data_IF_752172278646
#
_entry.id   IF_752172278646
#
_cell.length_a   1.000
_cell.length_b   1.000
_cell.length_c   1.000
_cell.angle_alpha   90.00
_cell.angle_beta   90.00
_cell.angle_gamma   90.00
#
_symmetry.space_group_name_H-M   'P 1'
#
loop_
_entity.id
_entity.type
_entity.pdbx_description
1 polymer ?
#
# COMPACT_ATOMS: atom_id res chain seq x y z
N UNK A 1 1.39 -56.55 -13.11
CA UNK A 1 0.71 -58.11 -12.06
C UNK A 1 0.30 -57.25 -11.29
N UNK A 2 -1.21 -57.94 -10.83
CA UNK A 2 -2.42 -57.69 -9.95
C UNK A 2 -2.25 -56.73 -9.12
N UNK A 3 -3.65 -56.54 -9.07
CA UNK A 3 -4.95 -56.44 -8.55
C UNK A 3 -5.50 -56.11 -6.85
N UNK A 4 -5.78 -54.96 -7.14
CA UNK A 4 -7.18 -54.87 -6.70
C UNK A 4 -7.56 -55.42 -5.46
N UNK A 5 -8.42 -54.56 -4.85
CA UNK A 5 -9.67 -54.52 -4.32
C UNK A 5 -10.12 -54.08 -3.10
N UNK A 6 -11.36 -53.08 -3.81
CA UNK A 6 -12.38 -52.06 -3.06
C UNK A 6 -13.44 -53.09 -2.08
N UNK A 7 -13.70 -52.74 -1.02
CA UNK A 7 -15.05 -52.57 -0.51
C UNK A 7 -14.86 -51.85 1.01
N UNK A 8 -16.15 -50.93 1.27
CA UNK A 8 -17.09 -50.91 1.17
C UNK A 8 -17.98 -51.63 2.32
N UNK A 9 -18.57 -50.64 2.99
CA UNK A 9 -19.53 -50.30 3.80
C UNK A 9 -19.91 -51.08 4.80
N UNK A 10 -20.76 -50.67 6.06
CA UNK A 10 -21.63 -50.63 6.38
C UNK A 10 -21.71 -50.11 7.74
N UNK A 11 -22.59 -49.47 8.24
CA UNK A 11 -23.26 -48.91 9.95
C UNK A 11 -23.97 -50.00 10.28
N UNK A 12 -23.80 -50.08 11.78
CA UNK A 12 -24.77 -50.92 12.58
C UNK A 12 -24.46 -49.78 13.87
N UNK A 13 -25.94 -49.50 14.81
CA UNK A 13 -25.74 -49.04 15.38
C UNK A 13 -26.53 -49.76 16.72
N UNK A 14 -26.01 -50.14 17.86
CA UNK A 14 -26.97 -50.21 18.63
C UNK A 14 -25.88 -50.25 20.26
N UNK A 15 -26.48 -49.89 21.25
CA UNK A 15 -26.59 -49.19 22.38
C UNK A 15 -25.58 -50.57 23.56
N UNK A 16 -25.05 -49.60 24.73
CA UNK A 16 -25.25 -50.40 26.07
C UNK A 16 -23.52 -50.83 26.76
N UNK A 17 -23.51 -49.92 27.50
CA UNK A 17 -22.59 -50.79 28.71
C UNK A 17 -21.48 -50.83 29.10
N UNK A 18 -20.93 -49.98 30.41
CA UNK A 18 -19.93 -50.17 31.12
C UNK A 18 -19.24 -51.33 31.26
N UNK A 19 -17.55 -51.17 30.89
CA UNK A 19 -16.72 -51.66 32.61
C UNK A 19 -15.29 -51.64 31.92
N UNK A 20 -14.65 -50.32 32.72
CA UNK A 20 -13.23 -50.53 33.28
C UNK A 20 -12.41 -50.77 32.55
N UNK A 21 -10.43 -50.09 33.10
CA UNK A 21 -9.79 -50.52 33.35
C UNK A 21 -8.99 -51.35 32.15
N UNK A 22 -8.07 -50.42 31.28
CA UNK A 22 -6.38 -50.95 31.19
C UNK A 22 -5.92 -49.72 30.46
N UNK A 23 -5.22 -49.37 31.57
CA UNK A 23 -3.48 -48.37 30.70
C UNK A 23 -2.96 -49.52 29.70
N UNK A 24 -2.84 -48.58 28.60
CA UNK A 24 -1.56 -48.80 27.50
C UNK A 24 -1.52 -47.30 27.22
N UNK A 25 -0.28 -46.91 27.83
CA UNK A 25 0.34 -45.79 27.46
C UNK A 25 0.76 -46.22 26.02
N UNK A 26 0.21 -44.89 25.18
CA UNK A 26 0.51 -44.78 23.73
C UNK A 26 1.60 -43.69 23.41
N UNK A 27 3.47 -43.55 23.00
CA UNK A 27 4.01 -43.05 23.29
C UNK A 27 4.04 -41.52 22.71
N UNK A 28 3.79 -40.39 23.64
CA UNK A 28 3.90 -39.29 23.21
C UNK A 28 4.85 -38.98 22.76
N UNK A 29 4.61 -38.60 20.73
CA UNK A 29 5.78 -38.06 19.83
C UNK A 29 5.83 -36.80 20.65
N UNK A 30 7.21 -36.47 21.18
CA UNK A 30 7.47 -34.79 21.40
C UNK A 30 7.78 -34.24 19.93
N UNK A 31 6.74 -32.93 20.13
CA UNK A 31 6.61 -32.47 19.02
C UNK A 31 7.99 -31.45 18.71
N UNK A 32 8.43 -31.67 18.67
CA UNK A 32 10.43 -30.44 17.85
C UNK A 32 9.39 -29.37 17.74
N UNK A 33 9.83 -28.34 18.85
CA UNK A 33 9.64 -26.77 19.03
C UNK A 33 9.79 -26.33 17.68
N UNK A 34 8.58 -25.62 16.93
CA UNK A 34 8.75 -25.38 15.47
C UNK A 34 9.97 -23.92 15.81
N UNK A 35 11.04 -24.43 14.62
CA UNK A 35 12.24 -23.19 14.38
C UNK A 35 11.69 -22.08 14.23
N UNK A 36 11.36 -20.54 14.76
CA UNK A 36 11.16 -19.43 14.15
C UNK A 36 11.62 -19.53 12.60
N UNK A 37 10.91 -19.21 11.83
CA UNK A 37 11.11 -19.43 10.47
C UNK A 37 11.67 -17.87 10.45
N UNK A 38 12.63 -17.37 10.13
CA UNK A 38 12.99 -15.77 9.52
C UNK A 38 12.42 -15.87 8.49
N UNK A 39 12.00 -15.20 7.71
CA UNK A 39 11.81 -14.56 6.93
C UNK A 39 12.72 -14.80 5.77
N UNK A 40 12.53 -15.57 4.90
CA UNK A 40 12.65 -16.24 3.83
C UNK A 40 13.23 -14.35 3.01
N UNK A 41 14.35 -13.39 3.44
CA UNK A 41 14.26 -12.24 2.40
C UNK A 41 14.60 -13.11 1.12
N UNK A 42 13.75 -12.90 0.07
CA UNK A 42 13.46 -13.28 -1.70
C UNK A 42 15.20 -12.27 -1.89
N UNK A 43 16.22 -12.87 -2.66
CA UNK A 43 17.44 -11.29 -3.25
C UNK A 43 16.36 -10.51 -3.98
N UNK A 44 16.78 -9.12 -3.61
CA UNK A 44 16.35 -8.07 -4.23
C UNK A 44 16.85 -8.05 -5.78
N UNK A 45 15.96 -7.92 -6.61
CA UNK A 45 15.82 -7.58 -7.62
C UNK A 45 17.01 -5.80 -7.80
N UNK A 46 18.33 -6.08 -8.51
CA UNK A 46 18.57 -4.91 -8.86
C UNK A 46 17.44 -3.66 -9.33
N UNK A 47 17.71 -2.31 -8.73
CA UNK A 47 17.34 -1.46 -9.33
C UNK A 47 17.68 -0.96 -10.82
N UNK A 48 16.31 -1.04 -11.81
CA UNK A 48 16.89 -0.02 -12.77
C UNK A 48 17.51 0.83 -12.87
N UNK A 49 18.61 0.96 -14.31
CA UNK A 49 18.92 2.39 -14.13
C UNK A 49 17.84 3.52 -14.15
N UNK A 50 18.41 4.47 -13.36
CA UNK A 50 17.37 5.61 -12.84
C UNK A 50 16.40 5.31 -11.84
N UNK A 51 16.50 4.02 -11.24
CA UNK A 51 15.38 3.71 -10.02
C UNK A 51 15.74 3.75 -8.73
N UNK A 52 15.40 4.20 -8.35
CA UNK A 52 15.89 4.01 -6.30
C UNK A 52 14.94 3.27 -5.62
N UNK A 53 15.56 2.46 -4.85
CA UNK A 53 14.45 1.22 -4.22
C UNK A 53 14.89 1.55 -2.44
N UNK A 54 14.38 2.04 -1.81
CA UNK A 54 14.66 2.33 -0.54
C UNK A 54 13.90 2.38 1.00
N UNK A 55 14.31 1.98 2.00
CA UNK A 55 13.91 1.98 3.23
C UNK A 55 14.11 3.28 3.68
N UNK A 56 12.82 3.89 4.65
CA UNK A 56 13.43 4.96 5.15
C UNK A 56 13.25 4.71 6.89
N UNK A 57 14.11 4.48 7.64
CA UNK A 57 14.26 4.04 8.87
C UNK A 57 13.77 5.04 10.17
N UNK A 58 13.36 6.55 9.68
CA UNK A 58 12.47 7.14 10.59
C UNK A 58 11.92 8.31 9.82
N UNK A 59 10.96 9.35 10.50
CA UNK A 59 10.40 10.24 9.49
C UNK A 59 11.03 11.27 9.27
N UNK A 60 11.06 11.80 8.38
CA UNK A 60 12.20 12.69 7.61
C UNK A 60 13.25 12.50 7.11
N UNK A 61 13.95 10.84 7.32
CA UNK A 61 15.19 10.48 6.69
C UNK A 61 15.19 10.11 5.45
N UNK A 62 14.16 10.26 4.30
CA UNK A 62 14.23 10.09 2.97
C UNK A 62 15.75 10.33 2.31
N UNK A 63 16.32 11.60 2.91
CA UNK A 63 17.44 11.90 2.34
C UNK A 63 18.59 10.79 2.87
N UNK A 64 18.61 10.95 4.00
CA UNK A 64 19.76 9.67 3.97
C UNK A 64 19.76 8.44 3.79
N UNK A 65 18.28 7.89 3.21
CA UNK A 65 18.23 6.90 2.69
C UNK A 65 18.56 6.43 0.79
N UNK A 66 18.86 8.04 0.83
CA UNK A 66 19.12 8.20 -0.49
C UNK A 66 20.79 8.39 -1.11
N UNK A 67 20.92 8.20 0.12
CA UNK A 67 22.59 8.40 0.19
C UNK A 67 23.64 7.49 -0.65
N UNK A 68 24.28 8.33 -1.02
CA UNK A 68 25.00 7.39 -2.29
C UNK A 68 24.34 6.78 -3.46
N UNK A 69 23.37 7.28 -3.77
CA UNK A 69 22.35 6.85 -5.03
C UNK A 69 23.06 8.16 -5.96
N UNK A 70 23.01 8.04 -7.44
CA UNK A 70 23.13 9.02 -8.63
C UNK A 70 21.79 10.12 -8.35
N UNK A 71 21.71 10.97 -7.87
CA UNK A 71 20.18 11.70 -8.10
C UNK A 71 19.61 12.40 -8.89
N UNK A 72 20.93 12.71 -9.58
CA UNK A 72 21.38 13.18 -11.10
C UNK A 72 20.34 12.34 -12.56
N UNK A 73 20.76 11.22 -12.25
CA UNK A 73 19.97 10.00 -13.17
C UNK A 73 18.65 9.35 -12.36
N UNK A 74 18.31 10.11 -11.14
CA UNK A 74 17.29 9.24 -10.45
C UNK A 74 15.77 10.29 -11.45
N UNK A 75 15.10 9.08 -12.17
CA UNK A 75 13.64 9.41 -12.48
C UNK A 75 12.62 8.75 -12.11
N UNK A 76 12.93 7.50 -11.11
CA UNK A 76 11.60 6.88 -10.31
C UNK A 76 12.17 6.61 -9.09
N UNK A 77 11.27 6.93 -7.92
CA UNK A 77 11.46 6.36 -6.31
C UNK A 77 10.77 5.84 -5.77
N UNK A 78 10.97 4.79 -5.40
CA UNK A 78 10.17 3.47 -4.73
C UNK A 78 10.51 3.51 -3.20
N UNK A 79 9.55 3.88 -2.45
CA UNK A 79 9.74 3.64 -0.78
C UNK A 79 8.96 2.61 -0.79
N UNK A 80 10.14 1.75 -0.19
CA UNK A 80 9.60 -0.23 -0.25
C UNK A 80 9.37 -0.12 1.57
N UNK A 81 9.39 0.59 2.47
CA UNK A 81 9.43 0.46 3.90
C UNK A 81 9.37 1.60 4.13
N UNK A 82 9.00 2.25 5.90
CA UNK A 82 9.15 3.28 6.60
C UNK A 82 8.12 4.09 6.69
N UNK A 83 8.06 5.45 7.42
CA UNK A 83 7.25 6.15 7.76
C UNK A 83 7.62 7.37 7.00
N UNK A 84 7.04 8.34 6.51
CA UNK A 84 7.38 9.26 5.93
C UNK A 84 6.36 10.74 6.19
N UNK A 85 6.86 11.58 6.26
CA UNK A 85 6.01 12.79 6.82
C UNK A 85 6.65 13.97 5.83
N UNK A 86 6.02 15.05 6.13
CA UNK A 86 5.82 16.28 5.35
C UNK A 86 7.13 16.73 4.62
N UNK A 87 8.63 16.53 5.71
CA UNK A 87 10.05 16.73 5.38
C UNK A 87 10.63 16.20 4.46
N UNK A 88 10.28 14.80 4.38
CA UNK A 88 10.32 13.34 3.30
C UNK A 88 10.04 14.24 2.06
N UNK A 89 8.72 14.48 1.92
CA UNK A 89 8.09 15.03 0.99
C UNK A 89 8.24 16.57 0.29
N UNK A 90 8.91 17.52 1.09
CA UNK A 90 9.18 18.59 0.39
C UNK A 90 10.74 18.29 0.19
N UNK A 91 11.72 16.94 0.41
CA UNK A 91 12.82 17.05 -0.28
C UNK A 91 12.47 16.50 -1.49
N UNK A 92 11.82 15.47 -1.62
CA UNK A 92 11.45 15.24 -3.00
C UNK A 92 10.97 16.46 -3.88
N UNK A 93 9.75 17.18 -3.64
CA UNK A 93 9.58 18.42 -3.94
C UNK A 93 10.80 19.70 -4.34
N UNK A 94 11.51 19.52 -3.61
CA UNK A 94 12.69 20.72 -3.59
C UNK A 94 13.77 20.72 -4.11
N UNK A 95 14.23 19.25 -4.06
CA UNK A 95 15.63 18.34 -4.15
C UNK A 95 15.98 17.09 -4.79
N UNK A 96 14.77 16.80 -5.51
CA UNK A 96 14.99 15.61 -6.38
C UNK A 96 14.22 16.21 -7.81
N UNK A 97 14.53 15.39 -8.60
CA UNK A 97 14.04 15.92 -10.21
C UNK A 97 13.56 14.45 -10.31
N UNK A 98 12.50 13.40 -10.24
CA UNK A 98 12.09 11.93 -10.37
C UNK A 98 10.64 12.68 -10.96
N UNK A 99 10.58 11.54 -11.82
CA UNK A 99 9.23 11.81 -12.92
C UNK A 99 8.15 10.51 -11.83
N UNK A 100 8.58 9.82 -11.19
CA UNK A 100 7.96 9.07 -10.68
C UNK A 100 8.22 8.61 -8.95
N UNK A 101 6.66 8.62 -8.27
CA UNK A 101 7.23 8.01 -6.99
C UNK A 101 6.25 6.96 -6.36
N UNK A 102 6.64 6.08 -5.78
CA UNK A 102 6.18 5.04 -5.27
C UNK A 102 6.15 4.77 -4.00
N UNK A 103 4.83 4.97 -2.97
CA UNK A 103 4.80 4.61 -1.56
C UNK A 103 3.96 3.55 -1.55
N UNK A 104 3.44 2.66 -2.43
CA UNK A 104 2.29 1.81 -2.22
C UNK A 104 2.67 0.82 -0.62
N UNK A 105 4.05 0.61 -0.33
CA UNK A 105 4.38 -0.16 0.91
C UNK A 105 4.68 0.59 1.89
N UNK A 106 4.88 2.09 1.21
CA UNK A 106 5.20 2.61 2.81
C UNK A 106 4.10 3.37 3.46
N UNK A 107 4.13 4.22 4.21
CA UNK A 107 3.17 4.47 5.77
C UNK A 107 3.61 6.16 5.06
N UNK A 108 2.63 6.99 5.02
CA UNK A 108 2.84 8.65 5.35
C UNK A 108 1.73 9.15 6.16
N UNK A 109 2.45 10.12 6.70
CA UNK A 109 2.15 10.59 8.15
C UNK A 109 2.25 12.15 8.14
N UNK A 110 0.95 12.99 7.72
CA UNK A 110 1.18 14.13 7.76
C UNK A 110 -0.17 14.66 8.71
N UNK A 111 0.25 16.06 9.24
CA UNK A 111 -0.68 16.80 9.83
C UNK A 111 -1.54 17.62 9.05
N UNK A 112 -2.58 18.03 9.98
CA UNK A 112 -3.59 18.89 8.93
C UNK A 112 -3.18 20.36 8.37
N UNK A 113 -2.25 20.37 8.35
CA UNK A 113 -1.52 22.06 8.11
C UNK A 113 -0.44 21.38 6.22
N UNK A 114 -0.19 20.52 6.46
CA UNK A 114 0.50 19.51 5.64
C UNK A 114 0.49 19.53 4.66
N UNK A 115 1.16 19.54 2.98
CA UNK A 115 0.58 20.13 1.80
C UNK A 115 1.23 18.98 0.79
N UNK A 116 1.58 17.93 1.61
CA UNK A 116 1.40 17.24 0.66
C UNK A 116 2.64 16.99 -0.55
N UNK A 117 2.25 16.76 -1.52
CA UNK A 117 2.86 17.40 -2.80
C UNK A 117 2.38 18.66 -3.79
N UNK A 118 2.26 19.37 -3.19
CA UNK A 118 1.94 20.93 -3.85
C UNK A 118 3.10 21.13 -4.11
N UNK A 119 2.53 21.91 -5.45
CA UNK A 119 3.72 22.55 -6.17
C UNK A 119 4.65 21.42 -6.50
N UNK A 120 4.65 20.38 -6.56
CA UNK A 120 6.24 19.41 -7.30
C UNK A 120 5.72 19.65 -8.87
N UNK A 121 6.55 20.49 -9.59
CA UNK A 121 6.60 20.40 -11.03
C UNK A 121 7.24 19.30 -12.02
N UNK A 122 8.08 18.07 -10.99
CA UNK A 122 8.43 17.10 -12.02
C UNK A 122 7.72 15.94 -11.64
N UNK A 123 7.13 15.57 -10.63
CA UNK A 123 6.37 13.84 -10.64
C UNK A 123 5.04 14.41 -11.82
N UNK A 124 5.58 13.24 -12.99
CA UNK A 124 4.25 12.66 -13.52
C UNK A 124 3.37 11.67 -13.03
N UNK A 125 3.69 10.79 -12.31
CA UNK A 125 3.16 9.66 -11.59
C UNK A 125 3.41 9.77 -9.73
N UNK A 126 2.42 9.58 -9.22
CA UNK A 126 1.97 9.61 -7.87
C UNK A 126 1.39 8.06 -7.65
N UNK A 127 1.90 7.32 -6.85
CA UNK A 127 1.39 5.96 -6.45
C UNK A 127 1.18 6.45 -4.25
N UNK A 128 -0.01 6.13 -3.98
CA UNK A 128 -0.09 6.92 -2.81
C UNK A 128 0.58 5.71 -1.77
N UNK A 129 0.19 5.48 -0.82
CA UNK A 129 0.31 4.45 0.38
C UNK A 129 -0.97 3.79 0.41
N UNK A 130 -0.89 2.67 0.32
CA UNK A 130 -2.00 1.88 0.13
C UNK A 130 -2.58 1.81 1.32
N UNK A 131 -2.03 2.20 2.59
CA UNK A 131 -2.79 2.15 4.14
C UNK A 131 -3.04 3.35 4.70
N UNK A 132 -3.30 4.34 3.31
CA UNK A 132 -4.12 5.92 3.37
C UNK A 132 -5.52 5.97 4.15
N UNK A 133 -5.86 6.26 5.13
CA UNK A 133 -7.54 6.36 4.77
C UNK A 133 -8.01 8.17 4.86
N UNK A 134 -7.20 9.25 4.67
CA UNK A 134 -7.48 10.41 4.87
C UNK A 134 -6.28 11.45 3.59
N UNK A 135 -6.95 11.99 2.53
CA UNK A 135 -6.02 12.60 1.79
C UNK A 135 -6.79 14.28 2.17
N UNK A 136 -5.37 15.33 2.56
CA UNK A 136 -5.89 16.69 3.08
C UNK A 136 -5.92 17.52 1.89
N UNK A 137 -6.71 18.64 1.67
CA UNK A 137 -6.67 19.47 0.70
C UNK A 137 -5.61 19.88 -0.16
N UNK A 138 -5.34 20.02 -1.24
CA UNK A 138 -4.20 20.37 -1.80
C UNK A 138 -3.03 19.61 -1.65
N UNK A 139 -2.74 18.44 -1.34
CA UNK A 139 -1.89 17.30 -0.96
C UNK A 139 -1.62 17.31 -2.89
N UNK A 140 -2.43 17.20 -3.83
CA UNK A 140 -1.87 17.24 -5.23
C UNK A 140 -2.10 18.29 -5.85
N UNK A 141 -1.88 19.78 -4.99
CA UNK A 141 -2.59 20.86 -5.99
C UNK A 141 -1.27 21.33 -6.78
N UNK A 142 -1.24 22.20 -7.63
CA UNK A 142 -0.31 22.64 -8.85
C UNK A 142 0.91 21.97 -8.83
N UNK A 143 0.40 20.10 -9.01
CA UNK A 143 1.57 19.33 -9.44
C UNK A 143 1.26 19.49 -11.30
N UNK A 144 2.72 18.72 -11.88
CA UNK A 144 2.56 18.52 -12.92
C UNK A 144 1.77 16.55 -13.06
N UNK A 145 1.55 16.27 -12.06
CA UNK A 145 1.14 14.81 -12.30
C UNK A 145 0.04 14.24 -13.40
N UNK A 146 -0.03 13.64 -14.11
CA UNK A 146 -0.78 12.91 -15.03
C UNK A 146 -1.48 11.46 -14.83
N UNK A 147 -1.14 11.26 -13.58
CA UNK A 147 -1.59 9.72 -13.02
C UNK A 147 -1.12 10.18 -11.13
N UNK A 148 -2.42 9.80 -10.76
CA UNK A 148 -2.39 9.11 -9.05
C UNK A 148 -3.25 8.33 -9.19
N UNK A 149 -2.23 7.28 -8.45
CA UNK A 149 -2.74 6.04 -8.36
C UNK A 149 -3.09 6.04 -6.62
N UNK A 150 -4.14 5.47 -6.07
CA UNK A 150 -4.59 4.57 -5.11
C UNK A 150 -4.54 3.31 -4.75
N UNK A 151 -3.69 2.55 -4.61
CA UNK A 151 -3.43 0.97 -4.78
C UNK A 151 -4.41 0.25 -3.68
N UNK A 152 -4.66 0.99 -2.26
CA UNK A 152 -5.26 0.39 -1.36
C UNK A 152 -6.85 0.40 -1.21
N UNK A 153 -7.18 0.03 -0.30
CA UNK A 153 -8.67 -0.04 0.02
C UNK A 153 -8.94 0.72 1.10
N UNK A 154 -8.04 1.79 1.88
CA UNK A 154 -8.15 2.49 3.12
C UNK A 154 -8.92 3.80 3.07
N UNK A 155 -8.39 4.15 1.71
CA UNK A 155 -9.08 5.67 1.55
C UNK A 155 -10.55 5.71 1.84
N UNK A 156 -10.86 6.54 2.90
CA UNK A 156 -12.39 7.15 3.45
C UNK A 156 -12.83 8.35 3.13
N UNK A 157 -11.84 9.36 3.10
CA UNK A 157 -12.12 10.93 3.07
C UNK A 157 -10.49 11.02 1.85
N UNK A 158 -11.36 11.87 0.52
CA UNK A 158 -10.65 12.24 -0.37
C UNK A 158 -10.66 13.92 0.36
N UNK A 159 -9.75 14.29 0.71
CA UNK A 159 -9.54 15.94 0.78
C UNK A 159 -9.63 16.50 -0.87
N UNK A 160 -10.03 18.13 -0.74
CA UNK A 160 -10.43 18.65 -2.28
C UNK A 160 -9.34 19.46 -2.72
N UNK A 161 -9.16 20.09 -3.94
CA UNK A 161 -8.92 20.95 -4.38
C UNK A 161 -7.61 20.04 -4.66
N UNK A 162 -7.80 19.47 -5.91
CA UNK A 162 -6.72 18.99 -6.85
C UNK A 162 -6.30 19.68 -7.46
N UNK A 163 -6.42 20.96 -8.09
CA UNK A 163 -6.09 21.56 -8.95
C UNK A 163 -5.20 21.69 -10.17
N UNK A 164 -5.22 20.36 -10.54
CA UNK A 164 -4.29 20.04 -11.66
C UNK A 164 -4.66 19.97 -12.93
N UNK A 165 -4.27 21.07 -13.82
CA UNK A 165 -4.77 20.71 -15.49
C UNK A 165 -4.03 19.55 -16.36
N UNK A 166 -2.49 19.03 -15.76
CA UNK A 166 -2.43 17.95 -15.91
C UNK A 166 -3.02 16.85 -16.11
N UNK A 167 -3.66 16.39 -15.16
CA UNK A 167 -4.76 15.37 -14.64
C UNK A 167 -5.81 15.14 -15.33
N UNK A 168 -5.87 14.04 -16.54
CA UNK A 168 -6.88 13.74 -17.27
C UNK A 168 -7.70 12.91 -16.64
N UNK A 169 -7.81 12.22 -15.67
CA UNK A 169 -8.30 11.04 -15.09
C UNK A 169 -7.88 10.41 -13.78
N UNK A 170 -9.13 10.26 -13.14
CA UNK A 170 -8.43 9.93 -11.65
C UNK A 170 -9.96 8.80 -11.15
N UNK A 171 -9.58 7.90 -10.28
CA UNK A 171 -10.18 6.65 -9.85
C UNK A 171 -10.03 6.56 -8.67
N UNK A 172 -11.05 7.20 -7.80
CA UNK A 172 -10.95 6.87 -6.21
C UNK A 172 -11.18 5.37 -5.73
N UNK A 173 -10.83 4.68 -5.01
CA UNK A 173 -10.93 3.42 -4.30
C UNK A 173 -12.46 3.26 -3.75
N UNK A 174 -13.46 1.98 -3.75
CA UNK A 174 -14.31 1.98 -3.56
C UNK A 174 -15.14 2.10 -1.96
N UNK A 175 -13.63 2.34 -1.45
CA UNK A 175 -13.87 2.70 -0.05
C UNK A 175 -13.86 4.19 0.20
N UNK A 176 -13.85 5.24 -0.43
CA UNK A 176 -14.05 5.93 -0.20
C UNK A 176 -15.20 6.84 0.29
N UNK A 177 -15.85 7.33 0.78
CA UNK A 177 -17.70 7.70 1.46
C UNK A 177 -17.37 8.95 1.52
N UNK A 178 -16.19 9.52 1.04
CA UNK A 178 -16.57 11.44 1.83
C UNK A 178 -15.49 11.81 0.64
N UNK A 179 -15.90 13.25 -0.16
CA UNK A 179 -15.02 13.63 -0.95
C UNK A 179 -15.05 15.08 -0.32
N UNK A 180 -13.98 16.28 -0.62
CA UNK A 180 -14.17 17.52 0.29
C UNK A 180 -14.57 18.60 -0.93
N UNK A 181 -14.86 19.47 -0.49
CA UNK A 181 -15.57 20.70 -1.40
C UNK A 181 -14.54 21.20 -2.26
N UNK A 182 -14.92 21.51 -3.92
CA UNK A 182 -14.16 21.34 -4.60
C UNK A 182 -13.10 20.80 -5.17
N UNK A 183 -13.33 19.64 -4.43
CA UNK A 183 -12.12 18.33 -4.69
C UNK A 183 -11.52 18.20 -6.43
N UNK A 184 -12.48 18.38 -7.34
CA UNK A 184 -12.04 18.09 -8.71
C UNK A 184 -12.22 19.90 -9.55
N UNK A 185 -12.57 21.41 -9.12
CA UNK A 185 -12.24 22.50 -9.32
C UNK A 185 -10.58 22.91 -9.64
N UNK A 186 -11.15 23.38 -11.02
CA UNK A 186 -9.79 24.24 -12.03
C UNK A 186 -9.03 23.36 -12.29
N UNK A 187 -9.25 21.93 -12.43
CA UNK A 187 -8.97 20.74 -13.26
C UNK A 187 -9.31 20.59 -14.74
N UNK A 188 -8.62 19.79 -15.53
CA UNK A 188 -8.84 19.24 -16.96
C UNK A 188 -9.50 17.86 -17.01
N UNK A 189 -9.98 17.56 -16.03
CA UNK A 189 -10.62 16.23 -16.37
C UNK A 189 -11.35 15.63 -16.93
N UNK A 190 -11.04 14.60 -17.67
CA UNK A 190 -12.00 13.98 -18.74
C UNK A 190 -12.92 12.77 -18.57
N UNK A 191 -12.46 12.59 -17.45
CA UNK A 191 -13.17 10.96 -16.72
C UNK A 191 -12.52 11.21 -15.31
N UNK A 192 -13.69 11.09 -14.38
CA UNK A 192 -13.35 10.44 -13.14
C UNK A 192 -14.62 9.63 -12.95
N UNK A 193 -13.77 8.17 -12.01
CA UNK A 193 -14.33 7.40 -11.51
C UNK A 193 -14.09 7.57 -10.06
N UNK A 194 -15.75 7.55 -9.84
CA UNK A 194 -16.03 7.72 -8.02
C UNK A 194 -16.46 6.77 -7.43
N UNK A 195 -16.24 6.22 -6.31
CA UNK A 195 -16.54 5.23 -5.48
C UNK A 195 -17.84 5.15 -5.23
N UNK A 196 -18.65 3.56 -5.25
CA UNK A 196 -19.90 3.09 -4.98
C UNK A 196 -19.83 3.19 -3.78
N UNK A 197 -19.24 3.73 -2.65
CA UNK A 197 -19.30 3.77 -1.05
C UNK A 197 -19.96 5.69 -0.84
N UNK A 198 -20.16 6.22 -1.67
CA UNK A 198 -19.73 7.64 -1.89
C UNK A 198 -21.19 7.73 -1.58
N UNK A 199 -21.04 8.73 -0.05
CA UNK A 199 -22.15 9.17 0.67
C UNK A 199 -23.28 10.43 0.19
N UNK A 200 -22.38 11.38 -0.23
CA UNK A 200 -22.58 12.75 -0.76
C UNK A 200 -21.47 13.30 -1.29
N UNK A 201 -22.19 14.17 -2.73
CA UNK A 201 -20.87 14.57 -3.36
C UNK A 201 -21.21 16.53 -3.00
N UNK A 202 -20.27 17.33 -1.65
CA UNK A 202 -20.52 18.60 -1.90
C UNK A 202 -20.50 19.55 -2.57
N UNK A 203 -21.73 20.51 -2.78
CA UNK A 203 -21.64 21.19 -3.36
C UNK A 203 -20.65 22.87 -3.29
#
# INVERSE_FOLDING_TARGET
MKFQRLAALTCFVAAGILISSCDKETPRQEQKPAQPTTPVVQPEEPAAPGEARVAVAQPGGLEAALKGQDLEQLTKLTVRSGVLNQADLDYVTKSLKIEAIDLSTATLRLGDEDKGFYGNSTLKKITAPADIEKTQKDWFSNTLATEIIFPGNKLKSFGGAVYNEKLKSITLPNSVEEIGAAAFANSNFESITLSTSLKSIPT
#
